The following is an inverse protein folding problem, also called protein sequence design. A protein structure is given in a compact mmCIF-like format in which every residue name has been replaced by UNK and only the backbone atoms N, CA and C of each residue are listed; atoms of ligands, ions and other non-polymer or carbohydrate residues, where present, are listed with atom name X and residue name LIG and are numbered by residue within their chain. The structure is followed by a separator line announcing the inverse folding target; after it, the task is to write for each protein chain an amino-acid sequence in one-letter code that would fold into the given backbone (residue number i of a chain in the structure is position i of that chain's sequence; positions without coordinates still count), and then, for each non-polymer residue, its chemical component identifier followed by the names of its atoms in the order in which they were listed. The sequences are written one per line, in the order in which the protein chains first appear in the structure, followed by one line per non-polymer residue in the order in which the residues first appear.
data_IF_411004697905
#
_entry.id   IF_411004697905
#
_cell.length_a   1.000
_cell.length_b   1.000
_cell.length_c   1.000
_cell.angle_alpha   90.00
_cell.angle_beta   90.00
_cell.angle_gamma   90.00
#
_symmetry.space_group_name_H-M   'P 1'
#
loop_
_entity.id
_entity.type
_entity.pdbx_description
1 polymer ?
#
# COMPACT_ATOMS: atom_id res chain seq x y z
N UNK A 1 14.73 -4.58 -0.76
CA UNK A 1 14.70 -3.34 -0.18
C UNK A 1 12.51 -3.56 0.37
N UNK A 2 12.39 -2.77 1.67
CA UNK A 2 11.20 -3.10 2.03
C UNK A 2 10.32 -1.64 2.35
N UNK A 3 9.32 -1.36 1.53
CA UNK A 3 8.56 -0.34 1.53
C UNK A 3 7.41 -0.38 2.47
N UNK A 4 6.82 -0.16 3.56
CA UNK A 4 5.90 0.35 4.58
C UNK A 4 5.02 1.17 4.32
N UNK A 5 3.71 1.23 4.24
CA UNK A 5 2.57 2.46 4.69
C UNK A 5 1.55 2.55 5.13
N UNK A 6 0.71 3.57 5.22
CA UNK A 6 -0.59 3.36 5.66
C UNK A 6 -1.53 3.89 4.62
N UNK A 7 -2.73 3.36 5.00
CA UNK A 7 -3.53 4.12 4.21
C UNK A 7 -5.12 3.63 4.73
N UNK A 8 -6.67 3.96 4.14
CA UNK A 8 -7.72 3.64 4.58
C UNK A 8 -8.32 2.63 3.73
N UNK A 9 -7.54 1.43 2.89
CA UNK A 9 -8.15 0.76 2.22
C UNK A 9 -7.97 -0.99 2.62
N UNK A 10 -8.96 -1.13 3.05
CA UNK A 10 -8.79 -2.52 3.19
C UNK A 10 -8.55 -3.72 1.81
N UNK A 11 -7.97 -5.30 1.84
CA UNK A 11 -7.56 -5.94 0.81
C UNK A 11 -9.00 -6.35 0.53
N UNK A 12 -10.31 -5.70 0.39
CA UNK A 12 -11.57 -6.13 0.41
C UNK A 12 -11.89 -5.09 -0.73
N UNK A 13 -11.45 -4.07 -0.48
CA UNK A 13 -11.72 -2.51 -0.88
C UNK A 13 -10.76 -2.74 -2.21
N UNK A 14 -9.59 -2.62 -1.83
CA UNK A 14 -8.09 -2.61 -3.57
C UNK A 14 -7.43 -3.72 -3.65
N UNK A 15 -6.91 -3.78 -4.58
CA UNK A 15 -5.64 -4.48 -5.01
C UNK A 15 -4.03 -3.18 -4.28
N UNK A 16 -3.60 -3.60 -3.18
CA UNK A 16 -2.34 -2.87 -3.13
C UNK A 16 -0.85 -3.27 -3.51
N UNK A 17 -0.45 -2.10 -3.79
CA UNK A 17 1.28 -2.85 -4.58
C UNK A 17 2.11 -1.61 -4.75
N UNK A 18 3.21 -1.83 -5.07
CA UNK A 18 4.28 -0.56 -4.89
C UNK A 18 4.98 -0.78 -6.64
N UNK A 19 4.45 0.45 -7.61
CA UNK A 19 4.99 0.44 -9.27
C UNK A 19 6.61 0.78 -8.19
N UNK A 20 7.67 0.31 -8.91
CA UNK A 20 9.16 0.60 -8.97
C UNK A 20 9.66 0.43 -10.39
N UNK A 21 10.91 0.68 -10.41
CA UNK A 21 11.73 0.73 -11.76
C UNK A 21 12.97 2.12 -11.33
N UNK A 22 14.43 1.32 -11.81
CA UNK A 22 14.98 2.66 -12.16
C UNK A 22 15.10 3.23 -13.46
N UNK A 23 15.98 4.31 -13.87
CA UNK A 23 15.72 5.48 -14.78
C UNK A 23 15.70 4.34 -16.19
N UNK A 24 15.02 4.71 -17.15
CA UNK A 24 14.80 3.82 -18.34
C UNK A 24 14.60 2.93 -18.60
N UNK A 25 14.34 1.80 -17.72
CA UNK A 25 13.25 0.95 -17.71
C UNK A 25 11.95 0.45 -17.00
N UNK A 26 11.26 -0.30 -17.82
CA UNK A 26 9.92 -0.52 -17.50
C UNK A 26 10.00 -0.75 -16.30
N UNK A 27 9.15 0.15 -15.23
CA UNK A 27 8.29 0.01 -13.70
C UNK A 27 7.37 -1.37 -13.95
N UNK A 28 7.96 -2.25 -12.87
CA UNK A 28 7.06 -3.54 -12.21
C UNK A 28 6.40 -3.07 -11.34
N UNK A 29 5.26 -3.83 -10.75
CA UNK A 29 4.65 -4.13 -9.70
C UNK A 29 4.96 -5.03 -8.49
N UNK A 30 4.88 -4.33 -7.62
CA UNK A 30 5.58 -5.34 -6.35
C UNK A 30 4.45 -5.75 -5.60
N UNK A 31 3.37 -6.64 -5.13
CA UNK A 31 2.16 -6.66 -4.64
C UNK A 31 2.76 -6.26 -3.10
N UNK A 32 1.46 -5.72 -2.14
CA UNK A 32 1.75 -5.46 -0.78
C UNK A 32 0.99 -6.56 -0.27
N UNK A 33 1.21 -7.39 1.54
CA UNK A 33 0.60 -7.52 2.48
C UNK A 33 0.13 -6.63 2.80
N UNK A 34 -0.82 -7.06 3.86
CA UNK A 34 -1.71 -6.05 4.95
C UNK A 34 -1.81 -6.14 6.06
N UNK A 35 -1.87 -5.69 7.10
CA UNK A 35 -1.55 -5.62 8.61
C UNK A 35 -2.49 -4.33 9.23
N UNK A 36 -3.38 -4.91 10.18
CA UNK A 36 -3.83 -3.95 11.04
C UNK A 36 -4.21 -4.52 12.09
N UNK A 37 -4.39 -3.42 13.40
CA UNK A 37 -4.78 -3.89 14.76
C UNK A 37 -5.54 -3.51 15.34
N UNK A 38 -6.49 -3.77 16.51
CA UNK A 38 -7.50 -3.50 16.72
C UNK A 38 -7.17 -2.93 18.27
N UNK A 39 -8.22 -2.00 19.14
CA UNK A 39 -7.95 -1.89 20.29
C UNK A 39 -8.23 -2.72 21.74
N UNK A 40 -8.20 -3.79 21.52
CA UNK A 40 -8.54 -5.25 21.93
C UNK A 40 -7.33 -5.75 22.27
N UNK A 41 -6.29 -5.90 20.86
CA UNK A 41 -4.94 -6.35 20.77
C UNK A 41 -4.22 -5.74 21.57
N UNK A 42 -4.21 -4.37 22.55
CA UNK A 42 -3.34 -3.73 23.53
C UNK A 42 -3.86 -4.52 24.80
N UNK A 43 -2.25 -4.45 25.06
CA UNK A 43 -2.44 -5.13 26.45
C UNK A 43 -3.10 -4.16 27.79
N UNK A 44 -2.88 -3.14 27.64
CA UNK A 44 -3.93 -1.70 28.58
C UNK A 44 -3.69 -0.59 28.47
N UNK A 45 -4.36 0.17 29.18
CA UNK A 45 -4.04 1.59 29.30
C UNK A 45 -3.05 2.06 29.09
N UNK A 46 -2.65 3.38 28.63
CA UNK A 46 -3.82 3.84 27.95
C UNK A 46 -4.20 3.48 26.39
N UNK A 47 -3.38 2.58 26.09
CA UNK A 47 -3.23 2.52 24.67
C UNK A 47 -4.47 1.38 23.81
N UNK A 48 -4.98 0.40 25.17
CA UNK A 48 -6.49 0.46 25.07
C UNK A 48 -7.42 1.35 25.46
N UNK A 49 -7.58 2.17 26.19
CA UNK A 49 -8.48 3.10 26.65
C UNK A 49 -8.56 4.61 25.69
N UNK A 50 -8.00 5.59 26.28
CA UNK A 50 -8.18 6.89 25.90
C UNK A 50 -7.11 7.15 25.04
N UNK A 51 -5.92 6.74 24.78
CA UNK A 51 -4.99 6.83 24.17
C UNK A 51 -4.78 5.99 23.01
N UNK A 52 -6.41 4.99 22.15
CA UNK A 52 -6.41 4.41 21.58
C UNK A 52 -6.92 5.22 20.18
N UNK A 53 -6.20 5.32 18.96
CA UNK A 53 -6.97 5.70 17.94
C UNK A 53 -6.45 4.37 16.45
N UNK A 54 -7.72 4.80 15.96
CA UNK A 54 -7.74 3.47 14.57
C UNK A 54 -6.09 4.00 13.81
N UNK A 55 -5.24 3.27 13.85
CA UNK A 55 -4.30 2.93 12.51
C UNK A 55 -4.51 2.96 11.15
N UNK A 56 -5.69 2.80 10.58
CA UNK A 56 -6.18 2.22 9.85
C UNK A 56 -5.56 0.73 8.77
N UNK A 57 -4.90 0.82 8.08
CA UNK A 57 -4.25 -0.31 7.29
C UNK A 57 -2.44 -0.29 6.71
N UNK A 58 -1.60 -0.88 7.12
CA UNK A 58 -0.38 -0.67 7.03
C UNK A 58 -0.28 -2.14 6.07
N UNK A 59 0.44 -1.81 5.56
CA UNK A 59 1.45 -2.48 4.17
C UNK A 59 2.26 -2.06 4.02
N UNK A 60 2.62 -3.99 3.84
CA UNK A 60 4.35 -3.81 3.33
C UNK A 60 4.57 -4.50 2.14
N UNK A 61 5.51 -4.36 1.00
CA UNK A 61 5.81 -4.89 0.10
C UNK A 61 7.80 -4.82 -0.27
N UNK A 62 7.64 -6.04 -0.59
CA UNK A 62 8.86 -6.16 -1.11
C UNK A 62 9.88 -5.97 -2.66
N UNK A 63 10.34 -5.29 -2.35
CA UNK A 63 11.29 -5.02 -3.85
C UNK A 63 12.51 -6.00 -3.78
N UNK A 64 11.81 -6.96 -4.75
CA UNK A 64 13.81 -7.32 -5.03
C UNK A 64 14.54 -7.35 -6.24
N UNK A 65 15.35 -8.12 -6.14
CA UNK A 65 16.18 -7.94 -7.77
C UNK A 65 16.77 -6.42 -8.06
N UNK A 66 17.20 -5.94 -6.89
CA UNK A 66 17.61 -4.46 -6.91
C UNK A 66 19.11 -4.64 -7.21
N UNK A 67 19.10 -3.75 -7.72
CA UNK A 67 21.16 -3.84 -8.31
C UNK A 67 21.69 -2.52 -7.26
N UNK A 68 23.01 -2.87 -6.66
CA UNK A 68 23.16 -2.38 -5.58
C UNK A 68 23.99 -0.87 -6.39
N UNK A 69 23.59 0.04 -5.37
CA UNK A 69 24.22 1.75 -5.67
C UNK A 69 23.73 2.23 -7.68
N UNK A 70 22.41 1.70 -7.27
CA UNK A 70 21.63 2.34 -8.52
C UNK A 70 20.43 2.79 -8.04
N UNK A 71 20.02 3.78 -8.22
CA UNK A 71 18.98 4.82 -8.05
C UNK A 71 17.71 4.10 -8.73
N UNK A 72 16.40 3.85 -7.52
CA UNK A 72 15.20 3.36 -8.23
C UNK A 72 14.17 4.24 -7.40
N UNK A 73 13.07 4.85 -8.35
CA UNK A 73 12.07 5.65 -7.98
C UNK A 73 10.93 4.30 -7.62
N UNK A 74 9.46 5.01 -6.94
CA UNK A 74 8.94 4.12 -6.53
C UNK A 74 7.07 4.66 -6.00
N UNK A 75 6.48 4.20 -6.27
CA UNK A 75 5.49 5.22 -6.10
C UNK A 75 4.01 4.18 -5.82
N UNK A 76 3.43 4.71 -4.70
CA UNK A 76 2.42 3.86 -3.91
C UNK A 76 0.96 3.52 -4.55
N UNK A 77 0.40 2.36 -4.94
CA UNK A 77 -0.66 2.04 -5.84
C UNK A 77 -1.79 1.68 -5.01
N UNK A 78 -3.01 1.96 -5.08
CA UNK A 78 -4.44 1.08 -4.81
C UNK A 78 -5.31 1.11 -5.74
N UNK A 79 -5.25 0.28 -6.07
CA UNK A 79 -6.54 -0.28 -7.58
C UNK A 79 -7.89 -0.67 -6.68
N UNK A 80 -8.83 0.56 -6.79
CA UNK A 80 -9.95 0.15 -6.11
C UNK A 80 -10.88 -0.95 -6.78
N UNK A 81 -11.33 -2.05 -6.29
CA UNK A 81 -12.38 -2.36 -6.58
C UNK A 81 -13.75 -1.98 -6.24
N UNK A 82 -14.47 -1.87 -7.63
CA UNK A 82 -15.54 -1.19 -7.96
C UNK A 82 -16.73 -2.73 -7.37
N UNK A 83 -17.47 -2.50 -6.61
CA UNK A 83 -18.39 -3.79 -6.48
C UNK A 83 -19.84 -3.32 -7.11
N UNK A 84 -20.34 -3.67 -8.71
CA UNK A 84 -21.11 -3.26 -8.92
C UNK A 84 -22.34 -4.13 -8.73
N UNK A 85 -22.80 -3.77 -8.13
CA UNK A 85 -24.26 -4.21 -8.07
C UNK A 85 -25.25 -4.23 -8.90
N UNK A 86 -25.20 -4.92 -10.11
CA UNK A 86 -26.76 -5.38 -11.27
C UNK A 86 -26.13 -4.48 -12.41
N UNK A 87 -24.74 -4.05 -13.25
CA UNK A 87 -25.19 -3.74 -14.46
C UNK A 87 -23.89 -4.55 -14.97
N UNK A 88 -23.84 -5.32 -16.52
CA UNK A 88 -23.00 -6.15 -17.31
C UNK A 88 -21.51 -5.83 -16.78
N UNK A 89 -20.56 -6.46 -16.03
CA UNK A 89 -19.57 -6.42 -15.34
C UNK A 89 -18.55 -5.34 -16.94
N UNK A 90 -18.02 -4.22 -16.27
CA UNK A 90 -17.31 -3.29 -17.01
C UNK A 90 -16.60 -3.14 -15.67
N UNK A 91 -15.02 -3.71 -15.67
CA UNK A 91 -13.78 -2.94 -14.87
C UNK A 91 -13.62 -2.23 -14.98
N UNK A 92 -14.37 -0.72 -14.45
CA UNK A 92 -13.62 0.41 -13.99
C UNK A 92 -11.92 0.42 -13.08
N UNK A 93 -11.12 0.23 -13.67
CA UNK A 93 -10.34 -0.01 -12.43
C UNK A 93 -9.81 1.63 -12.62
N UNK A 94 -10.14 2.14 -11.48
CA UNK A 94 -10.11 3.30 -10.77
C UNK A 94 -8.21 3.00 -9.86
N UNK A 95 -6.81 3.43 -10.50
CA UNK A 95 -6.44 3.31 -9.85
C UNK A 95 -5.70 4.98 -9.40
N UNK A 96 -6.12 4.53 -8.29
CA UNK A 96 -5.50 5.70 -7.27
C UNK A 96 -3.90 5.76 -7.08
N UNK A 97 -2.87 6.64 -7.16
CA UNK A 97 -1.42 6.81 -7.10
C UNK A 97 -1.69 8.20 -6.02
N UNK A 98 -1.34 7.86 -4.73
CA UNK A 98 -1.29 8.89 -3.95
C UNK A 98 0.04 9.93 -4.65
N UNK A 99 -0.05 10.50 -5.39
CA UNK A 99 1.07 11.75 -5.48
C UNK A 99 1.42 12.40 -4.34
N UNK A 100 3.16 12.26 -4.14
CA UNK A 100 3.84 13.21 -3.61
C UNK A 100 4.85 12.49 -2.54
N UNK A 101 5.57 11.30 -2.86
CA UNK A 101 6.64 10.51 -2.57
C UNK A 101 7.52 10.65 -3.13
N UNK A 102 8.15 11.89 -4.69
CA UNK A 102 9.74 11.27 -4.75
C UNK A 102 10.46 10.73 -3.55
N UNK A 103 10.43 9.88 -2.68
CA UNK A 103 11.61 9.49 -2.15
C UNK A 103 12.79 8.56 -2.96
N UNK A 104 13.62 9.19 -2.95
CA UNK A 104 14.91 8.84 -3.19
C UNK A 104 15.15 7.78 -2.44
N UNK A 105 15.25 6.39 -2.86
CA UNK A 105 16.09 5.65 -1.97
C UNK A 105 17.17 5.77 -2.02
N UNK A 106 18.32 5.83 -1.15
CA UNK A 106 19.65 6.05 -1.00
C UNK A 106 19.99 4.91 -1.21
#
# INVERSE_FOLDING_TARGET
MTITWTSGYNIDEAVLFVEWGWKDQPHQRSPAGTLTFHRNSMCGPPARTVGWHYPGFIHTSFLKDLWPNMMHTYRLGHMLMVQLFGASSIHLNLLLFLDKSHCNAL
#
